data_IF_151757980241
#
_entry.id   IF_151757980241
#
_cell.length_a   1.000
_cell.length_b   1.000
_cell.length_c   1.000
_cell.angle_alpha   90.00
_cell.angle_beta   90.00
_cell.angle_gamma   90.00
#
_symmetry.space_group_name_H-M   'P 1'
#
loop_
_entity.id
_entity.type
_entity.pdbx_description
1 polymer ?
#
# COMPACT_ATOMS: atom_id res chain seq x y z
N UNK A 1 12.66 23.71 -5.57
CA UNK A 1 11.46 24.31 -4.72
C UNK A 1 10.57 23.71 -3.64
N UNK A 2 10.81 23.79 -2.29
CA UNK A 2 9.76 22.87 -2.01
C UNK A 2 8.67 23.13 -1.90
N UNK A 3 7.37 22.36 -2.30
CA UNK A 3 6.10 22.55 -2.35
C UNK A 3 5.55 22.90 -0.73
N UNK A 4 5.35 21.47 -0.23
CA UNK A 4 4.55 21.58 1.18
C UNK A 4 5.58 21.14 1.54
N UNK A 5 4.88 20.71 3.47
CA UNK A 5 5.29 19.75 4.19
C UNK A 5 4.15 18.83 3.85
N UNK A 6 5.03 17.19 4.14
CA UNK A 6 4.34 16.11 3.93
C UNK A 6 4.21 15.64 5.61
N UNK A 7 3.30 15.45 6.19
CA UNK A 7 3.49 14.64 8.17
C UNK A 7 3.55 13.31 7.47
N UNK A 8 2.87 12.66 8.62
CA UNK A 8 3.08 10.80 8.52
C UNK A 8 2.25 10.37 7.30
N UNK A 9 2.79 10.37 6.15
CA UNK A 9 2.13 9.55 5.05
C UNK A 9 2.23 7.89 5.31
N UNK A 10 1.05 7.48 4.49
CA UNK A 10 1.20 6.10 4.93
C UNK A 10 0.64 5.63 3.41
N UNK A 11 0.90 5.77 2.14
CA UNK A 11 0.57 5.68 0.99
C UNK A 11 1.62 6.84 0.31
N UNK A 12 1.59 5.86 -1.18
CA UNK A 12 1.70 6.38 -2.27
C UNK A 12 1.50 8.53 -2.07
N UNK A 13 2.01 8.76 -2.91
CA UNK A 13 1.05 10.04 -3.73
C UNK A 13 0.86 10.13 -4.70
N UNK A 14 -0.89 10.41 -5.31
CA UNK A 14 -1.01 9.96 -6.50
C UNK A 14 -1.68 11.48 -7.41
N UNK A 15 -0.95 11.57 -8.60
CA UNK A 15 -1.34 12.82 -9.45
C UNK A 15 -2.48 12.16 -10.01
N UNK A 16 -3.65 13.86 -10.01
CA UNK A 16 -4.60 13.75 -11.17
C UNK A 16 -4.58 14.89 -11.16
N UNK A 17 -4.55 15.47 -12.38
CA UNK A 17 -4.55 16.77 -13.00
C UNK A 17 -3.61 17.55 -12.37
N UNK A 18 -4.03 19.11 -12.02
CA UNK A 18 -2.95 20.36 -11.38
C UNK A 18 -3.21 19.44 -9.83
N UNK A 19 -3.21 18.30 -9.40
CA UNK A 19 -3.64 17.83 -7.61
C UNK A 19 -2.93 16.84 -7.51
N UNK A 20 -2.65 16.85 -5.96
CA UNK A 20 -1.36 15.45 -5.51
C UNK A 20 -2.50 15.39 -4.27
N UNK A 21 -2.66 14.06 -4.45
CA UNK A 21 -3.34 13.47 -3.17
C UNK A 21 -2.34 12.33 -2.36
N UNK A 22 -2.78 12.19 -1.22
CA UNK A 22 -2.37 11.24 -0.31
C UNK A 22 -3.19 11.11 0.88
N UNK A 23 -2.37 9.96 1.71
CA UNK A 23 -3.01 9.72 3.36
C UNK A 23 -2.42 10.31 4.09
N UNK A 24 -2.83 11.06 5.45
CA UNK A 24 -1.81 11.24 6.38
C UNK A 24 -2.25 10.79 7.85
N UNK A 25 -1.33 10.25 8.11
CA UNK A 25 -1.76 9.94 9.50
C UNK A 25 -1.92 10.89 10.86
N UNK A 26 -3.08 10.86 11.07
CA UNK A 26 -3.53 11.80 12.23
C UNK A 26 -3.41 11.27 13.83
N UNK A 27 -2.20 11.31 14.67
CA UNK A 27 -2.45 11.01 15.99
C UNK A 27 -3.54 11.05 16.80
N UNK A 28 -4.09 10.35 17.34
CA UNK A 28 -4.75 10.39 18.96
C UNK A 28 -4.29 11.41 19.73
N UNK A 29 -4.96 12.34 20.34
CA UNK A 29 -4.52 13.08 21.46
C UNK A 29 -4.40 13.00 22.37
N UNK A 30 -5.36 11.59 23.11
CA UNK A 30 -5.40 11.00 24.12
C UNK A 30 -4.37 9.67 24.47
N UNK A 31 -4.29 9.28 23.17
CA UNK A 31 -3.98 7.78 23.05
C UNK A 31 -2.77 7.54 22.49
N UNK A 32 -1.89 7.30 21.97
CA UNK A 32 -0.57 7.25 21.29
C UNK A 32 -0.92 5.74 20.44
N UNK A 33 -1.78 4.99 20.24
CA UNK A 33 -2.13 3.94 19.69
C UNK A 33 -3.63 4.04 18.74
N UNK A 34 -4.06 4.98 19.46
CA UNK A 34 -5.25 5.47 18.48
C UNK A 34 -4.85 6.21 17.24
N UNK A 35 -4.82 5.98 16.30
CA UNK A 35 -4.10 6.87 14.80
C UNK A 35 -5.46 7.12 14.09
N UNK A 36 -5.79 7.72 13.60
CA UNK A 36 -6.48 8.28 12.47
C UNK A 36 -5.88 8.68 11.20
N UNK A 37 -6.89 8.62 10.18
CA UNK A 37 -5.98 8.96 8.38
C UNK A 37 -7.15 9.84 8.23
N UNK A 38 -6.36 10.92 7.04
CA UNK A 38 -7.38 11.74 6.36
C UNK A 38 -6.82 11.91 5.09
N UNK A 39 -7.58 12.04 3.95
CA UNK A 39 -6.56 12.52 2.63
C UNK A 39 -6.84 13.62 2.99
N UNK A 40 -5.26 14.67 2.47
CA UNK A 40 -5.32 15.39 1.60
C UNK A 40 -5.13 15.80 0.12
N UNK A 41 -4.93 17.23 0.02
CA UNK A 41 -4.58 17.34 -1.47
C UNK A 41 -4.04 18.46 -1.65
N UNK A 42 -3.26 18.40 -2.36
CA UNK A 42 -2.35 20.00 -2.74
C UNK A 42 -2.71 20.34 -4.19
N UNK A 43 -2.95 21.73 -3.92
CA UNK A 43 -3.13 21.82 -5.45
C UNK A 43 -2.06 23.11 -6.24
N UNK A 44 -1.28 22.27 -7.04
CA UNK A 44 -0.23 22.51 -7.59
C UNK A 44 -0.03 24.15 -8.59
N UNK A 45 -1.22 24.57 -8.65
CA UNK A 45 -1.88 25.76 -9.06
C UNK A 45 -2.05 27.03 -7.92
N UNK A 46 -2.52 26.83 -7.15
CA UNK A 46 -2.88 27.75 -6.08
C UNK A 46 -2.03 27.41 -4.65
N UNK A 47 -0.73 26.19 -4.74
CA UNK A 47 0.01 25.68 -3.69
C UNK A 47 -0.68 25.68 -2.16
N UNK A 48 -2.22 25.70 -2.40
CA UNK A 48 -2.92 25.20 -1.13
C UNK A 48 -2.98 24.07 -1.03
N UNK A 49 -2.82 22.96 0.77
CA UNK A 49 -3.45 22.06 1.21
C UNK A 49 -4.86 22.11 1.59
N UNK A 50 -5.30 20.96 1.26
CA UNK A 50 -6.36 20.76 1.57
C UNK A 50 -7.26 19.71 2.63
N UNK A 51 -7.35 19.34 3.71
CA UNK A 51 -7.96 18.23 4.39
C UNK A 51 -9.23 17.80 3.42
N UNK A 52 -9.70 16.85 2.89
CA UNK A 52 -11.03 16.20 2.23
C UNK A 52 -11.85 15.26 2.58
N UNK A 53 -11.03 14.66 4.02
CA UNK A 53 -11.77 13.88 4.51
C UNK A 53 -12.34 14.27 5.89
N UNK A 54 -13.02 13.57 7.01
CA UNK A 54 -13.01 13.70 8.03
C UNK A 54 -12.05 12.72 8.60
N UNK A 55 -12.09 12.61 9.68
CA UNK A 55 -10.87 11.94 10.59
C UNK A 55 -11.33 10.35 9.87
N UNK A 56 -10.47 9.44 10.18
CA UNK A 56 -11.26 8.02 9.61
C UNK A 56 -10.03 6.78 9.71
N UNK A 57 -10.28 5.76 9.18
CA UNK A 57 -9.12 5.05 8.68
C UNK A 57 -9.03 4.83 7.29
N UNK A 58 -8.28 5.12 6.68
CA UNK A 58 -8.58 5.17 4.79
C UNK A 58 -6.70 5.32 4.58
N UNK A 59 -6.76 4.32 4.03
CA UNK A 59 -5.61 4.47 3.39
C UNK A 59 -5.32 3.88 2.11
N UNK A 60 -4.58 3.95 0.81
CA UNK A 60 -3.96 3.70 0.25
C UNK A 60 -4.70 4.28 -1.22
N UNK A 61 -5.06 5.89 -0.84
CA UNK A 61 -6.23 6.09 -2.58
C UNK A 61 -5.89 6.16 -3.51
N UNK A 62 -6.59 5.73 -4.50
CA UNK A 62 -6.51 5.86 -6.07
C UNK A 62 -7.31 7.05 -6.37
N UNK A 63 -7.09 7.65 -7.38
CA UNK A 63 -7.86 8.59 -8.20
C UNK A 63 -8.40 8.52 -9.16
N UNK A 64 -9.77 8.61 -9.67
CA UNK A 64 -10.38 8.14 -11.06
C UNK A 64 -9.52 9.44 -11.89
N UNK A 65 -9.87 8.91 -13.15
CA UNK A 65 -9.11 10.01 -14.31
C UNK A 65 -9.96 11.07 -14.22
N UNK A 66 -11.10 11.20 -13.90
CA UNK A 66 -11.96 12.32 -13.83
C UNK A 66 -11.57 13.66 -12.91
N UNK A 67 -11.03 13.50 -11.83
CA UNK A 67 -10.57 13.74 -10.87
C UNK A 67 -11.97 13.91 -9.75
N UNK A 68 -12.74 13.25 -9.71
CA UNK A 68 -14.28 13.57 -8.76
C UNK A 68 -14.26 12.38 -7.85
N UNK A 69 -13.50 11.08 -8.10
CA UNK A 69 -13.42 10.07 -7.03
C UNK A 69 -12.46 9.91 -6.68
N UNK A 70 -12.18 9.81 -5.33
CA UNK A 70 -11.23 8.68 -4.74
C UNK A 70 -11.49 7.37 -3.92
N UNK A 71 -10.93 6.22 -4.63
CA UNK A 71 -11.00 4.93 -3.84
C UNK A 71 -10.10 4.46 -2.70
N UNK A 72 -10.62 4.47 -1.89
CA UNK A 72 -9.30 4.27 -0.55
C UNK A 72 -10.01 3.04 -0.11
N UNK A 73 -8.96 2.27 0.64
CA UNK A 73 -9.28 1.20 1.35
C UNK A 73 -8.86 1.75 3.02
N UNK A 74 -10.59 1.54 3.52
CA UNK A 74 -10.83 1.56 4.82
C UNK A 74 -10.95 -0.03 5.75
N UNK A 75 -10.63 0.52 6.75
CA UNK A 75 -11.02 -0.81 8.10
C UNK A 75 -12.02 -0.01 9.04
N UNK A 76 -13.20 -1.15 9.76
CA UNK A 76 -13.83 -1.04 10.63
C UNK A 76 -13.17 -1.11 11.99
N UNK A 77 -13.97 -0.40 13.32
CA UNK A 77 -13.48 -1.12 14.51
C UNK A 77 -13.69 -2.23 14.88
N UNK A 78 -15.29 -2.74 14.08
CA UNK A 78 -15.24 -4.14 14.05
C UNK A 78 -13.98 -5.31 13.10
N UNK A 79 -13.17 -4.66 12.47
CA UNK A 79 -12.05 -5.21 11.86
C UNK A 79 -12.40 -5.82 10.81
N UNK A 80 -13.68 -4.89 10.07
CA UNK A 80 -13.85 -5.26 8.57
C UNK A 80 -13.06 -4.44 7.12
N UNK A 81 -12.38 -5.31 6.42
CA UNK A 81 -11.75 -4.10 5.15
C UNK A 81 -12.79 -3.76 3.87
N UNK A 82 -12.86 -3.02 4.04
CA UNK A 82 -13.96 -2.23 2.86
C UNK A 82 -12.85 -1.71 2.00
N UNK A 83 -13.12 -1.16 0.98
CA UNK A 83 -12.99 -0.17 -0.49
C UNK A 83 -14.43 0.75 -0.30
N UNK A 84 -13.87 2.01 -0.15
CA UNK A 84 -15.03 3.01 0.16
C UNK A 84 -14.87 3.78 -0.87
N UNK A 85 -16.01 4.49 -1.81
CA UNK A 85 -15.77 5.50 -2.88
C UNK A 85 -16.06 6.79 -1.98
N UNK A 86 -14.87 7.92 -2.23
CA UNK A 86 -15.12 9.16 -1.58
C UNK A 86 -15.26 10.52 -3.17
N UNK A 87 -16.20 11.23 -2.66
CA UNK A 87 -16.47 12.50 -3.65
C UNK A 87 -15.10 13.41 -3.21
N UNK A 88 -14.38 13.69 -4.22
CA UNK A 88 -13.19 15.18 -4.01
C UNK A 88 -13.92 16.22 -3.44
N UNK A 89 -15.09 16.46 -4.05
CA UNK A 89 -15.94 17.76 -4.00
C UNK A 89 -16.30 18.27 -3.15
N UNK A 90 -17.12 17.02 -2.16
CA UNK A 90 -17.78 17.14 -1.24
C UNK A 90 -17.17 16.45 0.01
N UNK A 91 -15.89 15.53 -0.15
CA UNK A 91 -15.06 14.90 0.96
C UNK A 91 -16.40 14.17 1.98
N UNK A 92 -17.18 13.67 0.88
CA UNK A 92 -18.27 12.39 1.99
C UNK A 92 -17.53 10.82 0.72
N UNK A 93 -18.21 9.98 1.82
CA UNK A 93 -18.27 9.11 1.50
C UNK A 93 -19.99 8.29 0.63
N UNK A 94 -19.30 8.45 -0.66
CA UNK A 94 -20.44 7.55 -1.66
C UNK A 94 -20.87 6.32 -1.36
N UNK A 95 -20.21 5.46 -1.17
CA UNK A 95 -20.29 3.55 -1.52
C UNK A 95 -19.19 2.76 -0.75
N UNK A 96 -19.62 2.09 -0.33
CA UNK A 96 -18.87 1.13 0.18
C UNK A 96 -18.99 -0.52 -0.54
N UNK A 97 -18.06 -1.05 -0.78
CA UNK A 97 -17.97 -2.38 -0.89
C UNK A 97 -16.79 -3.31 0.19
N UNK A 98 -17.26 -4.57 0.56
CA UNK A 98 -16.56 -5.32 1.46
C UNK A 98 -15.87 -6.06 0.51
N UNK A 99 -14.72 -6.02 0.85
CA UNK A 99 -13.29 -7.03 0.71
C UNK A 99 -13.83 -8.71 0.47
N UNK A 100 -13.37 -9.65 -0.25
CA UNK A 100 -13.27 -11.12 -0.36
C UNK A 100 -12.45 -11.42 0.57
N UNK A 101 -12.99 -12.75 1.83
CA UNK A 101 -12.32 -12.78 2.50
C UNK A 101 -11.77 -11.93 3.30
N UNK A 102 -12.33 -10.65 3.80
CA UNK A 102 -11.57 -9.85 4.39
C UNK A 102 -10.19 -9.20 4.74
N UNK A 103 -9.69 -9.74 2.95
CA UNK A 103 -8.62 -8.91 2.69
C UNK A 103 -8.41 -7.70 2.63
N UNK A 104 -6.85 -7.23 3.57
CA UNK A 104 -6.36 -5.74 3.58
C UNK A 104 -6.52 -5.27 2.26
N UNK A 105 -6.80 -3.83 1.84
CA UNK A 105 -6.28 -3.57 0.79
C UNK A 105 -5.20 -2.56 0.84
N UNK A 106 -3.41 -3.14 0.45
CA UNK A 106 -2.47 -2.59 0.51
C UNK A 106 -2.32 -1.12 -0.66
N UNK A 107 -3.39 -1.48 -1.30
CA UNK A 107 -2.64 -0.50 -2.94
C UNK A 107 -3.97 -0.63 -3.47
N UNK A 108 -3.86 0.37 -4.26
CA UNK A 108 -5.59 0.89 -5.40
C UNK A 108 -5.07 1.45 -6.83
N UNK A 109 -5.65 0.78 -7.67
CA UNK A 109 -5.35 1.81 -8.66
C UNK A 109 -6.52 1.61 -9.53
N UNK A 110 -6.48 2.94 -10.65
CA UNK A 110 -7.97 2.76 -11.49
C UNK A 110 -7.27 2.44 -12.68
N UNK A 111 -8.17 1.65 -13.78
CA UNK A 111 -7.89 1.71 -15.41
C UNK A 111 -8.49 2.99 -16.00
N UNK A 112 -8.25 2.92 -17.29
CA UNK A 112 -8.87 3.72 -18.24
C UNK A 112 -10.51 4.02 -18.46
N UNK A 113 -11.16 2.36 -17.78
CA UNK A 113 -12.34 2.53 -17.88
C UNK A 113 -13.02 2.40 -16.53
N UNK A 114 -12.26 2.80 -15.48
CA UNK A 114 -12.85 3.22 -14.28
C UNK A 114 -12.98 1.83 -13.46
N UNK A 115 -12.36 0.75 -13.78
CA UNK A 115 -12.31 -0.66 -13.11
C UNK A 115 -11.11 -0.47 -11.81
N UNK A 116 -11.31 -0.94 -10.95
CA UNK A 116 -10.21 -0.70 -9.79
C UNK A 116 -9.56 -2.30 -9.14
N UNK A 117 -8.13 -1.96 -9.81
CA UNK A 117 -7.80 -2.87 -9.28
C UNK A 117 -6.85 -2.88 -7.62
N UNK A 118 -7.46 -3.44 -6.47
CA UNK A 118 -6.48 -4.06 -5.72
C UNK A 118 -5.43 -4.86 -5.13
N UNK A 119 -4.50 -3.94 -4.44
CA UNK A 119 -3.69 -5.69 -4.12
C UNK A 119 -4.01 -5.82 -2.68
N UNK A 120 -4.61 -6.95 -2.57
CA UNK A 120 -4.71 -7.82 -1.62
C UNK A 120 -4.21 -8.10 -0.62
N UNK A 121 -3.83 -7.84 0.28
CA UNK A 121 -3.45 -8.99 1.15
C UNK A 121 -4.43 -9.99 2.36
N UNK A 122 -3.81 -11.41 2.31
CA UNK A 122 -4.75 -12.08 3.38
C UNK A 122 -3.14 -12.96 4.22
N UNK A 123 -3.84 -14.13 4.70
CA UNK A 123 -2.74 -14.64 5.84
C UNK A 123 -2.21 -15.46 4.71
N UNK A 124 -2.49 -15.93 3.73
CA UNK A 124 -2.16 -16.99 2.48
C UNK A 124 -0.95 -16.58 1.64
N UNK A 125 -1.18 -14.87 1.64
CA UNK A 125 -0.21 -14.14 0.58
C UNK A 125 -1.31 -13.11 -0.13
N UNK A 126 -0.75 -12.26 -1.40
CA UNK A 126 -1.38 -11.28 -1.89
C UNK A 126 -1.92 -11.78 -3.34
N UNK A 127 -2.90 -11.17 -3.73
CA UNK A 127 -3.67 -11.31 -4.67
C UNK A 127 -4.21 -9.96 -5.55
N UNK A 128 -4.08 -10.08 -6.55
CA UNK A 128 -4.51 -8.65 -7.16
C UNK A 128 -6.29 -8.99 -7.57
N UNK A 129 -7.20 -8.20 -7.11
CA UNK A 129 -8.81 -8.44 -7.44
C UNK A 129 -9.04 -6.98 -8.09
N UNK A 130 -9.63 -7.25 -8.74
CA UNK A 130 -10.48 -6.07 -9.75
C UNK A 130 -11.97 -5.77 -9.23
N UNK A 131 -12.68 -4.62 -8.92
CA UNK A 131 -13.58 -4.35 -8.51
C UNK A 131 -14.50 -3.83 -9.68
N UNK A 132 -15.59 -4.33 -9.88
CA UNK A 132 -16.44 -3.64 -10.83
C UNK A 132 -17.33 -2.74 -10.04
N UNK A 133 -17.09 -1.45 -10.47
CA UNK A 133 -18.11 -0.42 -9.35
C UNK A 133 -19.29 -0.49 -9.32
N UNK A 134 -19.93 -0.54 -10.60
CA UNK A 134 -21.23 -0.59 -10.82
C UNK A 134 -22.23 -1.65 -10.40
N UNK A 135 -21.91 -2.86 -10.73
CA UNK A 135 -22.38 -4.11 -10.21
C UNK A 135 -21.75 -4.74 -8.59
N UNK A 136 -20.90 -3.72 -8.07
CA UNK A 136 -20.23 -4.28 -6.94
C UNK A 136 -19.52 -5.87 -7.06
N UNK A 137 -19.61 -6.00 -7.69
CA UNK A 137 -18.70 -7.84 -7.86
C UNK A 137 -17.07 -7.46 -8.27
N UNK A 138 -16.46 -8.35 -7.20
CA UNK A 138 -15.11 -8.63 -7.57
C UNK A 138 -14.83 -9.86 -8.29
N UNK A 139 -13.72 -9.48 -8.87
CA UNK A 139 -13.03 -11.26 -10.12
C UNK A 139 -11.65 -10.85 -9.27
N UNK A 140 -10.92 -11.90 -9.98
CA UNK A 140 -9.55 -12.00 -9.77
C UNK A 140 -8.72 -11.97 -11.06
N UNK A 141 -7.73 -11.00 -10.75
CA UNK A 141 -6.85 -10.61 -12.13
C UNK A 141 -5.52 -11.91 -11.87
N UNK A 142 -4.88 -11.52 -10.62
CA UNK A 142 -4.10 -12.11 -10.49
C UNK A 142 -4.09 -13.34 -8.65
N UNK A 143 -3.95 -14.77 -8.54
CA UNK A 143 -4.02 -16.14 -8.29
C UNK A 143 -3.64 -15.79 -6.71
N UNK A 144 -3.87 -15.67 -5.81
CA UNK A 144 -2.29 -14.93 -4.47
C UNK A 144 -1.16 -15.95 -4.61
N UNK A 145 -0.39 -15.18 -4.61
CA UNK A 145 0.90 -15.25 -4.27
C UNK A 145 2.02 -14.98 -3.03
N UNK A 146 3.19 -15.53 -2.99
CA UNK A 146 3.81 -15.41 -1.48
C UNK A 146 4.53 -14.09 -2.12
N UNK A 147 4.71 -13.68 -3.32
CA UNK A 147 5.49 -12.76 -3.51
C UNK A 147 5.12 -11.44 -3.62
N UNK A 148 5.79 -10.33 -2.74
CA UNK A 148 5.10 -9.11 -2.51
C UNK A 148 4.76 -8.31 -4.08
N UNK A 149 3.85 -7.86 -3.95
CA UNK A 149 3.63 -6.79 -4.80
C UNK A 149 3.04 -5.60 -4.25
N UNK A 150 3.90 -4.06 -5.45
CA UNK A 150 3.89 -3.03 -4.83
C UNK A 150 3.47 -2.04 -6.18
N UNK A 151 2.98 -0.50 -5.99
CA UNK A 151 2.81 0.35 -6.99
C UNK A 151 2.13 0.00 -8.11
N UNK A 152 0.80 -0.50 -7.73
CA UNK A 152 -0.15 -0.95 -9.02
C UNK A 152 -0.12 0.01 -10.19
N UNK A 153 -0.14 0.14 -11.26
CA UNK A 153 -0.43 1.37 -12.63
C UNK A 153 -0.81 0.80 -13.88
N UNK A 154 -2.10 1.13 -14.18
CA UNK A 154 -2.65 0.62 -15.42
C UNK A 154 -2.23 1.66 -16.09
N UNK A 155 -1.79 1.24 -17.48
CA UNK A 155 -1.55 1.72 -18.84
C UNK A 155 -1.86 1.11 -19.99
N UNK A 156 -1.56 1.73 -21.18
CA UNK A 156 -2.19 0.53 -22.24
C UNK A 156 -2.49 -0.34 -22.37
N UNK A 157 -3.51 -0.66 -21.13
CA UNK A 157 -4.49 -2.01 -21.37
C UNK A 157 -3.62 -3.06 -20.45
N UNK A 158 -2.80 -2.63 -19.94
CA UNK A 158 -1.45 -3.68 -18.82
C UNK A 158 -1.01 -2.98 -17.56
N UNK A 159 -1.50 -3.88 -16.48
CA UNK A 159 -1.22 -3.69 -14.84
C UNK A 159 0.26 -3.71 -14.80
N UNK A 160 0.94 -2.31 -14.79
CA UNK A 160 2.49 -2.44 -14.13
C UNK A 160 2.70 -2.68 -12.87
N UNK A 161 3.81 -3.60 -12.07
CA UNK A 161 3.58 -3.42 -11.14
C UNK A 161 5.44 -3.32 -10.43
N UNK A 162 5.61 -3.28 -9.20
CA UNK A 162 6.84 -3.72 -8.51
C UNK A 162 6.43 -4.97 -7.63
N UNK A 163 7.71 -5.71 -8.18
CA UNK A 163 7.96 -6.87 -7.44
C UNK A 163 9.19 -7.22 -7.00
N UNK A 164 9.81 -8.19 -6.23
CA UNK A 164 11.07 -8.41 -5.72
C UNK A 164 11.28 -10.21 -5.88
N UNK A 165 10.31 -10.85 -6.85
CA UNK A 165 10.15 -12.15 -7.00
C UNK A 165 11.65 -12.83 -7.47
N UNK A 166 12.19 -12.04 -8.07
CA UNK A 166 13.55 -12.62 -8.70
C UNK A 166 15.13 -12.47 -7.55
N UNK A 167 14.33 -12.25 -6.11
CA UNK A 167 16.07 -11.51 -5.35
C UNK A 167 15.41 -9.78 -5.10
N UNK A 168 15.05 -9.39 -6.33
CA UNK A 168 15.66 -7.27 -6.42
C UNK A 168 14.25 -6.76 -7.02
N UNK A 169 13.70 -5.81 -6.63
CA UNK A 169 12.68 -5.30 -6.71
C UNK A 169 12.93 -4.70 -8.07
N UNK A 170 11.83 -4.93 -9.15
CA UNK A 170 11.97 -4.83 -10.21
C UNK A 170 10.53 -4.39 -11.00
N UNK A 171 10.23 -3.60 -12.20
CA UNK A 171 9.18 -3.45 -12.72
C UNK A 171 8.87 -4.72 -13.61
N UNK A 172 7.75 -4.91 -13.19
CA UNK A 172 6.64 -5.94 -13.73
C UNK A 172 5.71 -5.25 -14.47
N UNK A 173 4.87 -6.30 -15.35
CA UNK A 173 3.68 -6.25 -16.02
C UNK A 173 2.84 -7.43 -15.74
N UNK A 174 1.51 -7.30 -15.79
CA UNK A 174 0.34 -8.21 -16.11
C UNK A 174 -0.26 -8.28 -17.45
N UNK A 175 -0.24 -8.85 -17.89
CA UNK A 175 -1.51 -8.68 -19.07
C UNK A 175 -2.78 -9.21 -18.95
N UNK A 176 -4.07 -8.47 -19.24
CA UNK A 176 -4.86 -9.44 -18.53
C UNK A 176 -5.76 -10.10 -19.85
N UNK A 177 -5.01 -9.69 -20.47
CA UNK A 177 -5.93 -11.03 -21.59
C UNK A 177 -5.17 -12.39 -21.86
N UNK A 178 -4.17 -12.74 -20.94
CA UNK A 178 -3.37 -13.95 -20.59
C UNK A 178 -3.10 -14.62 -19.45
N UNK A 179 -3.32 -13.79 -18.37
CA UNK A 179 -2.82 -13.49 -17.35
C UNK A 179 -1.47 -14.07 -17.29
N UNK A 180 -0.64 -13.70 -18.39
CA UNK A 180 0.79 -13.74 -17.89
C UNK A 180 1.48 -12.39 -17.30
N UNK A 181 2.68 -12.82 -16.63
CA UNK A 181 3.43 -11.91 -15.86
C UNK A 181 4.98 -11.85 -16.46
N UNK A 182 5.30 -10.31 -16.82
CA UNK A 182 6.73 -10.06 -17.64
C UNK A 182 7.54 -9.13 -16.57
N UNK A 183 8.69 -9.57 -16.20
CA UNK A 183 9.46 -8.59 -16.05
C UNK A 183 10.13 -7.71 -16.90
N UNK A 184 10.08 -6.06 -16.77
CA UNK A 184 10.69 -5.18 -17.91
C UNK A 184 12.09 -4.71 -17.21
N UNK A 185 12.45 -4.49 -16.14
CA UNK A 185 13.67 -3.97 -16.02
C UNK A 185 14.35 -5.28 -15.19
N UNK A 186 15.90 -5.07 -14.95
CA UNK A 186 16.81 -5.86 -14.58
C UNK A 186 17.87 -5.01 -14.00
N UNK A 187 17.29 -4.48 -12.90
CA UNK A 187 17.77 -3.81 -11.84
C UNK A 187 18.91 -3.92 -11.15
N UNK A 188 20.27 -3.69 -10.73
CA UNK A 188 21.06 -4.25 -10.00
C UNK A 188 21.07 -4.01 -8.44
N UNK A 189 20.22 -3.21 -8.07
CA UNK A 189 19.58 -3.06 -6.58
C UNK A 189 18.61 -2.93 -6.37
N UNK A 190 17.63 -1.78 -7.02
CA UNK A 190 16.12 -2.23 -7.35
C UNK A 190 15.69 -0.74 -8.31
N UNK A 191 14.46 -1.17 -9.03
CA UNK A 191 13.80 -0.40 -9.81
C UNK A 191 12.84 -0.09 -9.19
N UNK A 192 12.02 0.72 -8.60
CA UNK A 192 10.85 1.65 -7.79
C UNK A 192 10.09 2.47 -8.85
N UNK A 193 9.11 2.65 -8.08
CA UNK A 193 8.33 3.60 -8.47
C UNK A 193 7.49 4.34 -10.20
N UNK A 194 7.16 3.10 -10.59
CA UNK A 194 7.03 3.10 -12.12
C UNK A 194 5.94 4.22 -12.48
N UNK A 195 6.21 5.07 -13.46
CA UNK A 195 5.10 5.98 -14.02
C UNK A 195 5.44 6.38 -15.75
N UNK A 196 4.37 7.19 -15.87
CA UNK A 196 4.17 7.07 -17.20
C UNK A 196 4.45 8.77 -17.53
N UNK A 197 5.00 9.05 -18.78
CA UNK A 197 4.64 10.45 -19.42
C UNK A 197 3.70 10.80 -19.41
N UNK A 198 2.66 11.42 -19.46
CA UNK A 198 1.70 11.94 -20.31
C UNK A 198 1.42 11.46 -21.45
N UNK A 199 2.44 11.32 -22.61
CA UNK A 199 1.82 10.66 -23.85
C UNK A 199 2.02 9.28 -23.95
N UNK A 200 2.51 8.81 -23.00
CA UNK A 200 2.41 7.29 -22.17
C UNK A 200 3.68 6.42 -23.21
N UNK A 201 4.57 7.28 -23.87
CA UNK A 201 5.45 6.91 -24.80
C UNK A 201 6.89 6.33 -23.80
N UNK A 202 7.14 6.68 -22.97
CA UNK A 202 7.94 6.39 -21.41
C UNK A 202 7.53 6.10 -20.42
N UNK A 203 8.16 4.81 -19.87
CA UNK A 203 8.28 4.37 -18.73
C UNK A 203 9.31 5.20 -17.89
N UNK A 204 8.73 5.96 -16.76
CA UNK A 204 10.05 6.19 -15.62
C UNK A 204 9.79 5.37 -14.84
N UNK A 205 11.25 5.47 -13.94
CA UNK A 205 10.96 4.45 -12.47
C UNK A 205 12.51 4.95 -11.85
N UNK A 206 12.13 5.06 -10.26
CA UNK A 206 12.81 4.82 -9.21
C UNK A 206 14.41 3.86 -9.57
N UNK A 207 15.59 4.27 -9.90
CA UNK A 207 16.60 3.45 -10.40
C UNK A 207 17.70 3.81 -8.94
N UNK A 208 17.71 2.95 -7.98
CA UNK A 208 18.34 2.71 -7.23
C UNK A 208 19.72 2.48 -6.90
N UNK A 209 20.80 2.99 -6.83
CA UNK A 209 22.39 2.96 -7.14
C UNK A 209 22.66 2.81 -5.94
N UNK A 210 24.29 2.70 -5.77
CA UNK A 210 24.92 2.84 -4.69
C UNK A 210 25.50 4.24 -4.43
N UNK A 211 25.12 5.23 -4.72
CA UNK A 211 25.07 6.66 -4.52
C UNK A 211 23.77 7.03 -4.33
N UNK A 212 22.36 6.49 -4.46
CA UNK A 212 21.24 7.02 -3.96
C UNK A 212 20.44 6.80 -5.18
N UNK A 213 18.69 7.13 -5.55
CA UNK A 213 18.36 6.84 -6.34
C UNK A 213 18.28 8.35 -7.51
N UNK A 214 18.53 7.88 -8.24
CA UNK A 214 17.84 7.85 -10.11
C UNK A 214 16.82 8.18 -11.22
N UNK A 215 16.41 8.86 -11.34
CA UNK A 215 15.18 8.50 -12.37
C UNK A 215 15.60 7.83 -13.76
N UNK A 216 15.29 6.60 -13.87
CA UNK A 216 15.37 5.87 -15.15
C UNK A 216 14.43 6.17 -15.99
N UNK A 217 14.90 5.59 -17.31
CA UNK A 217 13.61 5.98 -18.51
C UNK A 217 13.85 4.90 -19.38
N UNK A 218 12.70 4.45 -19.48
CA UNK A 218 12.40 3.17 -20.98
C UNK A 218 11.29 3.66 -21.85
N UNK A 219 11.82 3.75 -23.11
CA UNK A 219 11.14 3.69 -24.16
C UNK A 219 9.85 2.26 -23.93
N UNK A 220 8.85 2.78 -24.34
CA UNK A 220 7.73 1.86 -24.25
C UNK A 220 7.43 0.59 -25.54
N UNK A 221 7.87 1.15 -27.24
CA UNK A 221 8.20 0.60 -27.68
C UNK A 221 9.43 0.48 -27.86
N UNK A 222 10.32 -0.41 -27.01
CA UNK A 222 11.78 -0.69 -27.31
C UNK A 222 11.50 -1.55 -25.78
N UNK A 223 10.21 -2.22 -25.18
CA UNK A 223 10.67 -3.14 -24.31
C UNK A 223 10.54 -4.12 -24.42
N UNK A 224 11.69 -4.51 -24.18
CA UNK A 224 11.85 -6.33 -24.21
C UNK A 224 11.97 -6.73 -23.23
N UNK A 225 10.52 -7.75 -22.51
CA UNK A 225 9.99 -8.08 -21.73
C UNK A 225 10.24 -9.24 -21.47
N UNK A 226 10.79 -10.22 -20.39
CA UNK A 226 11.34 -11.49 -19.92
C UNK A 226 9.46 -12.07 -18.97
N UNK A 227 9.32 -13.08 -19.54
CA UNK A 227 8.30 -13.93 -18.59
C UNK A 227 8.86 -13.99 -17.61
N UNK A 228 7.75 -14.06 -15.97
CA UNK A 228 8.28 -13.69 -14.87
C UNK A 228 7.32 -15.07 -14.57
N UNK A 229 7.67 -16.17 -13.53
CA UNK A 229 6.82 -16.56 -12.81
C UNK A 229 6.72 -15.81 -11.26
N UNK A 230 5.42 -15.83 -10.64
CA UNK A 230 5.25 -15.16 -9.41
C UNK A 230 4.54 -15.91 -8.27
N UNK A 231 5.04 -17.36 -8.84
CA UNK A 231 4.58 -18.52 -7.74
C UNK A 231 5.70 -19.25 -6.86
N UNK A 232 7.06 -18.83 -7.31
CA UNK A 232 7.82 -19.34 -6.51
C UNK A 232 9.03 -17.94 -6.23
N UNK A 233 8.97 -17.19 -4.90
CA UNK A 233 9.90 -16.48 -4.23
C UNK A 233 11.19 -16.68 -4.54
N UNK A 234 12.06 -15.59 -4.67
CA UNK A 234 13.15 -16.00 -4.29
C UNK A 234 13.67 -16.48 -2.83
N UNK A 235 14.24 -17.60 -2.98
CA UNK A 235 14.94 -17.94 -1.63
C UNK A 235 16.59 -17.62 -1.71
N UNK A 236 16.64 -16.44 -0.63
CA UNK A 236 18.60 -16.65 -0.41
C UNK A 236 18.98 -17.69 -0.32
N UNK A 237 20.23 -17.81 -0.85
CA UNK A 237 20.85 -19.16 -0.48
C UNK A 237 21.38 -19.09 1.17
N UNK A 238 21.82 -17.72 1.66
CA UNK A 238 22.90 -17.54 2.64
C UNK A 238 21.31 -17.55 3.53
N UNK A 239 20.26 -17.52 3.53
CA UNK A 239 19.09 -17.60 4.33
C UNK A 239 18.96 -19.04 5.12
N UNK A 240 19.17 -19.73 3.59
CA UNK A 240 18.87 -21.49 3.59
C UNK A 240 19.53 -21.86 4.30
N UNK A 241 21.39 -21.49 3.85
CA UNK A 241 22.47 -22.00 4.66
C UNK A 241 22.67 -21.68 6.25
N UNK A 242 21.93 -20.37 7.02
CA UNK A 242 21.80 -20.23 7.78
C UNK A 242 20.52 -21.34 8.81
N UNK A 243 19.76 -21.45 8.47
CA UNK A 243 18.34 -22.09 8.61
C UNK A 243 18.74 -23.66 9.08
N UNK A 244 19.90 -23.98 7.95
CA UNK A 244 20.37 -25.65 7.98
C UNK A 244 21.69 -25.49 9.15
N UNK A 245 22.39 -24.79 9.50
CA UNK A 245 23.58 -24.29 10.51
C UNK A 245 23.01 -23.92 11.99
N UNK A 246 21.74 -23.36 11.98
CA UNK A 246 20.60 -23.38 13.10
C UNK A 246 20.33 -24.67 13.63
N UNK A 247 19.66 -25.28 12.57
CA UNK A 247 18.94 -26.47 13.26
C UNK A 247 17.69 -26.38 13.52
N UNK A 248 17.10 -25.11 13.87
CA UNK A 248 16.09 -24.53 15.11
C UNK A 248 14.94 -24.04 14.13
N UNK A 249 13.72 -24.17 13.96
CA UNK A 249 13.15 -23.47 12.99
C UNK A 249 11.77 -23.24 14.48
N UNK A 250 11.24 -21.59 14.46
CA UNK A 250 10.11 -21.56 15.00
C UNK A 250 9.14 -21.82 15.36
N UNK A 251 8.47 -21.87 13.92
CA UNK A 251 7.19 -22.58 13.62
C UNK A 251 7.16 -24.21 14.15
N UNK A 252 8.09 -25.23 14.53
CA UNK A 252 8.30 -25.94 15.13
C UNK A 252 7.97 -26.04 16.67
N UNK A 253 8.66 -24.90 17.35
CA UNK A 253 8.49 -24.87 18.60
C UNK A 253 7.24 -25.07 19.29
N UNK A 254 7.02 -26.06 20.36
CA UNK A 254 5.92 -26.27 21.14
C UNK A 254 6.17 -25.36 22.04
N UNK A 255 4.97 -24.12 21.83
CA UNK A 255 4.46 -23.69 23.29
C UNK A 255 4.07 -23.49 24.22
N UNK A 256 4.02 -23.97 25.10
CA UNK A 256 2.81 -24.29 26.21
C UNK A 256 1.76 -23.62 26.43
N UNK A 257 0.57 -24.04 25.91
CA UNK A 257 -0.90 -23.22 26.25
C UNK A 257 -0.35 -22.57 27.44
N UNK A 258 -0.63 -20.85 27.07
CA UNK A 258 -1.18 -19.83 28.19
C UNK A 258 -2.65 -19.78 28.64
N UNK A 259 -2.86 -21.02 29.88
CA UNK A 259 -4.29 -20.90 30.08
C UNK A 259 -4.47 -18.98 30.62
N UNK A 260 -5.36 -17.86 30.28
CA UNK A 260 -5.52 -17.04 30.53
C UNK A 260 -7.03 -17.08 31.25
N UNK A 261 -6.82 -16.50 32.15
CA UNK A 261 -8.24 -16.01 33.12
C UNK A 261 -8.61 -14.41 33.17
N UNK A 262 -9.19 -13.83 31.78
CA UNK A 262 -9.40 -12.63 32.25
C UNK A 262 -10.28 -12.43 33.53
N UNK A 263 -10.34 -11.01 34.08
CA UNK A 263 -10.63 -10.32 35.01
C UNK A 263 -11.72 -9.22 34.87
N UNK A 264 -12.63 -8.74 34.95
CA UNK A 264 -12.94 -7.52 34.71
C UNK A 264 -12.16 -6.24 35.41
N UNK A 265 -11.59 -5.40 34.57
CA UNK A 265 -11.09 -4.66 34.84
C UNK A 265 -11.58 -3.62 35.19
N UNK A 266 -11.39 -3.38 37.04
CA UNK A 266 -11.77 -2.01 37.82
C UNK A 266 -11.32 -0.97 37.83
N UNK A 267 -11.58 0.08 37.01
CA UNK A 267 -11.08 1.03 37.31
C UNK A 267 -11.14 2.23 38.33
N UNK A 268 -12.02 2.24 39.45
CA UNK A 268 -12.09 2.81 40.71
C UNK A 268 -11.09 1.85 41.60
N UNK A 269 -10.39 0.57 41.54
CA UNK A 269 -9.54 0.19 41.98
C UNK A 269 -8.19 0.40 41.87
N UNK A 270 -7.88 0.82 40.90
CA UNK A 270 -6.42 0.99 40.30
C UNK A 270 -6.15 2.58 39.84
N UNK A 271 -7.33 3.57 40.28
CA UNK A 271 -7.03 5.03 39.90
C UNK A 271 -6.20 5.86 41.01
N UNK A 272 -5.27 4.64 42.17
CA UNK A 272 -4.34 5.28 43.06
C UNK A 272 -3.15 4.40 43.12
N UNK A 273 -3.17 3.16 42.57
CA UNK A 273 -2.22 2.48 42.58
C UNK A 273 -0.91 3.43 41.75
N UNK A 274 0.11 3.44 42.52
CA UNK A 274 1.40 4.17 41.99
C UNK A 274 2.33 2.85 41.73
N UNK A 275 2.12 3.08 40.63
CA UNK A 275 3.55 2.10 39.86
C UNK A 275 4.65 2.38 39.46
N UNK A 276 4.72 3.87 39.16
CA UNK A 276 5.68 4.18 38.51
C UNK A 276 5.66 5.57 38.93
N UNK A 277 6.62 6.34 39.46
CA UNK A 277 6.91 7.84 40.13
C UNK A 277 8.28 8.39 39.61
N UNK A 278 8.36 9.34 39.12
CA UNK A 278 9.24 10.01 38.63
C UNK A 278 9.06 11.78 38.60
N UNK A 279 10.25 11.92 40.09
CA UNK A 279 10.00 13.46 40.64
C UNK A 279 10.65 14.41 39.93
N UNK A 280 10.82 14.06 38.89
CA UNK A 280 11.45 15.13 37.40
C UNK A 280 11.64 14.37 35.66
N UNK A 281 11.30 15.01 34.94
CA UNK A 281 11.30 14.56 33.81
C UNK A 281 12.32 15.73 33.02
N UNK A 282 13.45 14.86 32.59
CA UNK A 282 14.08 15.39 31.71
C UNK A 282 14.01 15.36 30.12
N UNK A 283 13.50 15.64 29.49
CA UNK A 283 13.64 16.02 28.17
C UNK A 283 14.98 16.57 27.15
N UNK A 284 15.70 15.12 27.09
CA UNK A 284 16.70 15.05 26.22
C UNK A 284 16.58 15.55 24.64
N UNK A 285 16.14 16.75 24.78
CA UNK A 285 16.18 17.28 23.06
C UNK A 285 17.49 18.00 22.65
N UNK A 286 17.53 16.83 21.75
CA UNK A 286 19.24 17.16 20.81
C UNK A 286 18.19 17.89 19.54
#
# INVERSE_FOLDING_TARGET
KRLCYLGTINSRLNLAGNKVYWTEIVPGLRWTHENYSVIKQYDLETGKVTILTPRGRYLAPAIDKDNRTAAVSRFTISGENQLVLVDLAAGKEQRYFTVPDNAFIKELTYDDNGTITAVAVTATGISLLQLDTQTGAWSELLATTSVNITAPLWSNGKLFFESGANGTNNIYYLNPSDTATYRLTSARFGAFDPAFTPAKDKLLYSDYQADGYRIGSLAVDSLEAEKADLGDPYHSPLVTSLVEQEQFNLDSAQLTPIEFNPRPYRKGAHTFKLHSWAPFYYDVAE
#
